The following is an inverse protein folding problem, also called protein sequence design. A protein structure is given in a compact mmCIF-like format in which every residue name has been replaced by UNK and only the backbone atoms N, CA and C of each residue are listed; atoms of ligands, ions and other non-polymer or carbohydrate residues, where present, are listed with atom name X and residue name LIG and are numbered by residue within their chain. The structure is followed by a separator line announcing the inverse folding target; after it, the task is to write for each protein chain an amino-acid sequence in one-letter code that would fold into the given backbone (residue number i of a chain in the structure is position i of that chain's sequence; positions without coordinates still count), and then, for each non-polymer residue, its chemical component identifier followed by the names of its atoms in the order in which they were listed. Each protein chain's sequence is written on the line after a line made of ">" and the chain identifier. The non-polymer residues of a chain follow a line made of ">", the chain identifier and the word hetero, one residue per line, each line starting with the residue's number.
data_IF_913642557718
#
_entry.id   IF_913642557718
#
_cell.length_a   1.000
_cell.length_b   1.000
_cell.length_c   1.000
_cell.angle_alpha   90.00
_cell.angle_beta   90.00
_cell.angle_gamma   90.00
#
_symmetry.space_group_name_H-M   'P 1'
#
loop_
_entity.id
_entity.type
_entity.pdbx_description
1 polymer ?
#
# COMPACT_ATOMS: atom_id res chain seq x y z
N UNK A 1 3.39 30.08 0.05
CA UNK A 1 4.19 28.73 -0.60
C UNK A 1 3.74 27.65 -0.73
N UNK A 2 3.85 26.78 -1.73
CA UNK A 2 3.62 25.24 -1.88
C UNK A 2 4.18 24.03 -0.28
N UNK A 3 3.17 23.91 -0.27
CA UNK A 3 4.15 23.11 1.08
C UNK A 3 4.46 21.95 0.64
N UNK A 4 5.56 21.40 0.90
CA UNK A 4 6.73 20.73 0.30
C UNK A 4 5.99 19.57 1.29
N UNK A 5 5.39 18.53 1.01
CA UNK A 5 5.04 16.85 1.65
C UNK A 5 6.12 15.98 1.50
N UNK A 6 6.83 16.01 2.48
CA UNK A 6 8.34 14.84 2.37
C UNK A 6 7.37 13.57 1.87
N UNK A 7 8.46 12.89 1.53
CA UNK A 7 8.49 11.76 1.09
C UNK A 7 8.93 10.58 2.38
N UNK A 8 8.16 9.47 2.03
CA UNK A 8 8.24 8.72 3.05
C UNK A 8 10.02 8.03 3.65
N UNK A 9 10.62 8.00 2.36
CA UNK A 9 12.36 7.79 2.34
C UNK A 9 12.86 8.99 3.04
N UNK A 10 12.37 10.17 2.97
CA UNK A 10 13.10 11.63 3.66
C UNK A 10 12.61 11.54 5.15
N UNK A 11 11.32 11.09 5.34
CA UNK A 11 10.54 10.73 7.09
C UNK A 11 11.21 9.73 7.79
N UNK A 12 11.71 8.87 6.84
CA UNK A 12 12.90 7.67 7.51
C UNK A 12 13.84 8.21 7.86
N UNK A 13 14.58 8.93 7.03
CA UNK A 13 16.00 9.35 6.92
C UNK A 13 16.29 10.02 7.96
N UNK A 14 15.42 11.11 8.53
CA UNK A 14 15.47 12.20 8.70
C UNK A 14 15.39 11.22 10.60
N UNK A 15 14.19 10.29 10.75
CA UNK A 15 14.18 9.69 11.91
C UNK A 15 15.20 8.97 12.46
N UNK A 16 16.17 8.55 11.51
CA UNK A 16 17.00 7.49 11.83
C UNK A 16 18.07 8.22 12.11
N UNK A 17 18.83 9.32 11.28
CA UNK A 17 19.93 9.96 11.66
C UNK A 17 19.75 10.90 12.60
N UNK A 18 18.59 11.62 12.95
CA UNK A 18 18.61 11.76 14.53
C UNK A 18 18.40 11.08 15.40
N UNK A 19 17.69 10.33 15.83
CA UNK A 19 17.96 9.04 16.47
C UNK A 19 19.49 8.52 16.73
N UNK A 20 20.42 8.05 15.62
CA UNK A 20 21.87 8.22 15.80
C UNK A 20 22.53 8.95 16.34
N UNK A 21 21.88 10.35 15.95
CA UNK A 21 22.82 11.23 16.47
C UNK A 21 22.37 11.97 17.60
N UNK A 22 21.13 11.79 18.27
CA UNK A 22 20.61 12.09 19.36
C UNK A 22 21.39 10.70 20.36
N UNK A 23 21.45 10.12 20.27
CA UNK A 23 22.19 8.77 20.82
C UNK A 23 23.63 9.03 21.09
N UNK A 24 24.67 9.60 20.32
CA UNK A 24 25.77 10.27 20.19
C UNK A 24 25.63 11.42 21.07
N UNK A 25 24.95 11.78 21.33
CA UNK A 25 24.80 13.32 22.46
C UNK A 25 24.76 14.34 21.55
N UNK A 26 24.79 14.68 20.53
CA UNK A 26 24.37 15.33 19.64
C UNK A 26 23.06 16.14 19.78
N UNK A 27 23.00 17.64 19.91
CA UNK A 27 21.88 18.30 19.80
C UNK A 27 20.93 18.08 18.70
N UNK A 28 19.98 17.99 18.10
CA UNK A 28 18.51 18.05 17.60
C UNK A 28 18.98 19.35 16.04
N UNK A 29 19.51 20.61 16.82
CA UNK A 29 19.84 21.85 15.83
C UNK A 29 20.98 21.44 15.11
N UNK A 30 22.23 20.93 15.85
CA UNK A 30 23.09 20.35 15.15
C UNK A 30 22.89 19.16 14.24
N UNK A 31 22.11 18.07 14.47
CA UNK A 31 22.01 17.26 13.89
C UNK A 31 20.87 17.62 12.62
N UNK A 32 20.19 18.51 12.34
CA UNK A 32 19.44 19.11 11.49
C UNK A 32 20.64 20.27 10.57
N UNK A 33 21.88 20.85 10.77
CA UNK A 33 22.48 21.25 10.14
C UNK A 33 23.33 20.49 9.48
N UNK A 34 23.48 19.07 10.05
CA UNK A 34 24.92 17.98 9.68
C UNK A 34 23.83 17.21 8.17
N UNK A 35 22.77 17.17 8.78
CA UNK A 35 21.88 16.54 7.46
C UNK A 35 21.75 17.34 6.31
N UNK A 36 21.83 18.71 6.83
CA UNK A 36 21.38 19.96 5.69
C UNK A 36 22.90 20.17 4.45
N UNK A 37 23.30 19.77 4.85
CA UNK A 37 25.40 19.53 4.49
C UNK A 37 24.90 18.64 3.19
N UNK A 38 24.56 17.69 3.14
CA UNK A 38 24.75 16.23 2.40
C UNK A 38 23.83 16.10 1.46
N UNK A 39 22.32 17.39 1.90
CA UNK A 39 21.24 17.32 1.03
C UNK A 39 21.22 18.49 -0.13
N UNK A 40 20.89 18.69 -1.48
CA UNK A 40 20.27 19.79 -2.29
C UNK A 40 18.73 20.51 -2.13
N UNK A 41 18.25 21.33 -2.31
CA UNK A 41 17.40 22.07 -3.01
C UNK A 41 16.24 22.13 -1.82
N UNK A 42 15.50 22.02 -2.00
CA UNK A 42 13.88 22.43 -0.86
C UNK A 42 14.38 21.41 0.25
N UNK A 43 14.95 20.18 0.37
CA UNK A 43 15.13 19.75 1.40
C UNK A 43 15.98 20.23 2.39
N UNK A 44 17.94 20.66 1.90
CA UNK A 44 18.08 21.10 2.56
C UNK A 44 17.86 22.65 2.99
N UNK A 45 17.11 23.30 2.42
CA UNK A 45 16.27 24.51 2.75
C UNK A 45 15.29 24.09 4.05
N UNK A 46 14.78 23.26 4.32
CA UNK A 46 14.19 22.79 5.01
C UNK A 46 14.40 22.41 5.90
N UNK A 47 15.65 21.45 6.27
CA UNK A 47 16.43 21.25 7.33
C UNK A 47 17.18 22.26 7.88
N UNK A 48 17.23 23.54 7.52
CA UNK A 48 18.34 24.55 8.09
C UNK A 48 17.25 25.15 8.29
N UNK A 49 16.21 25.33 7.99
CA UNK A 49 14.56 25.98 8.88
C UNK A 49 14.70 25.72 10.02
N UNK A 50 14.28 24.03 9.72
CA UNK A 50 14.35 23.39 11.06
C UNK A 50 15.25 23.43 12.10
N UNK A 51 16.97 23.49 11.85
CA UNK A 51 17.85 23.61 12.48
C UNK A 51 17.80 25.47 13.26
N UNK A 52 17.66 26.30 12.62
CA UNK A 52 17.32 27.51 13.02
C UNK A 52 15.94 27.97 13.76
N UNK A 53 15.05 27.03 14.00
CA UNK A 53 13.99 26.93 14.78
C UNK A 53 14.24 26.38 15.78
N UNK A 54 15.18 24.98 15.95
CA UNK A 54 15.54 24.04 17.24
C UNK A 54 16.58 25.28 18.08
N UNK A 55 17.50 25.97 17.73
CA UNK A 55 18.16 27.01 17.99
C UNK A 55 17.88 28.18 18.61
N UNK A 56 16.93 28.34 17.92
CA UNK A 56 15.83 29.86 18.62
C UNK A 56 15.30 28.89 19.94
N UNK A 57 15.14 27.82 20.50
CA UNK A 57 14.25 27.55 21.95
C UNK A 57 13.71 26.29 21.46
N UNK A 58 13.05 26.43 20.44
CA UNK A 58 12.28 25.90 20.51
C UNK A 58 12.31 24.02 20.50
N UNK A 59 11.01 23.26 20.96
CA UNK A 59 11.41 22.08 21.01
C UNK A 59 11.49 21.41 19.61
N UNK A 60 11.43 20.00 19.74
CA UNK A 60 12.10 19.11 18.42
C UNK A 60 10.42 19.13 18.08
N UNK A 61 9.20 19.12 18.53
CA UNK A 61 8.37 18.53 18.23
C UNK A 61 7.70 19.88 17.68
N UNK A 62 7.57 20.88 18.60
CA UNK A 62 7.37 22.53 18.09
C UNK A 62 8.22 22.69 16.78
N UNK A 63 9.20 22.68 16.60
CA UNK A 63 9.74 23.07 15.55
C UNK A 63 9.57 21.89 13.78
N UNK A 64 9.16 20.96 14.54
CA UNK A 64 8.12 19.83 13.24
C UNK A 64 7.11 20.56 12.88
N UNK A 65 6.06 21.04 14.44
CA UNK A 65 4.70 21.26 13.73
C UNK A 65 4.90 23.19 12.87
N UNK A 66 5.78 23.78 13.24
CA UNK A 66 6.01 24.94 12.41
C UNK A 66 6.35 25.01 10.92
N UNK A 67 6.92 24.00 10.87
CA UNK A 67 7.45 23.82 9.67
C UNK A 67 6.24 23.25 8.44
N UNK A 68 5.13 22.95 9.01
CA UNK A 68 4.13 22.42 8.41
C UNK A 68 4.58 21.17 7.34
N UNK A 69 5.64 20.52 7.39
CA UNK A 69 6.09 19.50 6.30
C UNK A 69 6.21 18.16 6.92
N UNK A 70 5.68 18.04 8.21
CA UNK A 70 5.66 16.69 8.57
C UNK A 70 3.97 16.22 8.83
N UNK A 71 3.75 14.95 9.03
CA UNK A 71 2.68 14.42 9.50
C UNK A 71 2.14 15.31 10.81
N UNK A 72 0.88 15.44 11.54
CA UNK A 72 0.48 15.46 12.95
C UNK A 72 0.70 14.62 13.63
N UNK A 73 0.67 13.60 13.46
CA UNK A 73 0.99 12.28 14.32
C UNK A 73 2.40 12.38 14.76
N UNK A 74 3.49 12.54 13.66
CA UNK A 74 4.71 12.36 13.85
C UNK A 74 5.81 13.24 15.00
N UNK A 75 5.27 14.72 14.57
CA UNK A 75 5.54 15.89 15.89
C UNK A 75 4.94 15.56 17.11
N UNK A 76 3.54 14.60 17.46
CA UNK A 76 2.65 14.75 18.17
C UNK A 76 3.30 13.37 18.79
N UNK A 77 3.99 12.23 18.49
CA UNK A 77 4.86 11.65 19.21
C UNK A 77 6.51 11.72 18.99
N UNK A 78 7.13 12.84 18.98
CA UNK A 78 8.04 13.22 19.19
C UNK A 78 7.63 13.93 20.75
N UNK A 79 6.54 15.10 20.54
CA UNK A 79 6.16 15.97 21.58
C UNK A 79 6.03 14.75 23.10
N UNK A 80 5.53 13.37 22.89
CA UNK A 80 5.56 12.61 23.82
C UNK A 80 6.87 12.61 24.31
N UNK A 81 7.72 11.40 23.25
CA UNK A 81 8.76 11.38 23.46
C UNK A 81 9.69 12.13 24.25
N UNK A 82 9.63 13.83 24.00
CA UNK A 82 10.41 14.72 24.53
C UNK A 82 10.07 14.79 26.41
N UNK A 83 8.81 15.02 26.46
CA UNK A 83 8.18 14.88 27.81
C UNK A 83 8.35 13.65 28.69
N UNK A 84 8.34 12.38 28.24
CA UNK A 84 8.57 11.46 28.57
C UNK A 84 9.91 10.86 28.70
N UNK A 85 10.95 11.75 28.54
CA UNK A 85 12.25 11.92 28.15
C UNK A 85 13.21 10.44 27.12
N UNK A 86 11.68 9.53 26.35
CA UNK A 86 12.22 8.81 25.37
C UNK A 86 12.24 9.06 23.86
N UNK A 87 12.81 10.50 23.80
CA UNK A 87 12.62 10.62 22.82
C UNK A 87 13.46 9.77 21.60
N UNK A 88 14.61 9.29 22.18
CA UNK A 88 15.73 8.05 21.22
C UNK A 88 14.72 6.97 20.86
N UNK A 89 14.19 6.52 21.79
CA UNK A 89 13.05 5.56 21.51
C UNK A 89 12.04 6.10 20.29
N UNK A 90 11.38 7.06 20.67
CA UNK A 90 9.96 7.67 19.52
C UNK A 90 10.74 7.81 18.58
N UNK A 91 12.08 8.04 18.00
CA UNK A 91 12.91 8.45 16.26
C UNK A 91 13.32 7.06 16.30
N UNK A 92 13.56 6.18 17.02
CA UNK A 92 13.65 4.81 16.77
C UNK A 92 12.64 4.12 16.12
N UNK A 93 11.30 3.83 16.79
CA UNK A 93 10.20 3.79 16.64
C UNK A 93 9.41 4.24 15.29
N UNK A 94 9.61 5.74 15.57
CA UNK A 94 9.79 5.86 13.78
C UNK A 94 10.05 5.49 12.45
N UNK A 95 11.49 5.56 12.74
CA UNK A 95 12.50 4.96 11.89
C UNK A 95 11.78 3.55 11.34
N UNK A 96 11.54 2.73 11.95
CA UNK A 96 11.11 1.55 11.86
C UNK A 96 9.88 1.09 11.47
N UNK A 97 9.07 2.26 11.78
CA UNK A 97 7.75 2.73 11.13
C UNK A 97 7.99 2.51 9.86
N UNK A 98 8.48 3.55 9.53
CA UNK A 98 8.63 4.39 7.73
C UNK A 98 9.28 3.15 7.13
N UNK A 99 10.19 2.54 7.40
CA UNK A 99 11.45 1.44 6.70
C UNK A 99 10.16 0.16 6.47
N UNK A 100 9.21 -0.09 7.28
CA UNK A 100 8.42 -1.19 7.41
C UNK A 100 7.40 -0.97 6.14
N UNK A 101 7.05 0.68 6.20
CA UNK A 101 6.09 1.21 5.10
C UNK A 101 6.26 1.10 3.93
N UNK A 102 7.72 1.77 3.46
CA UNK A 102 8.82 1.62 2.51
C UNK A 102 8.77 0.17 2.26
N UNK A 103 8.91 -0.58 2.94
CA UNK A 103 9.18 -2.05 2.61
C UNK A 103 7.99 -2.60 2.12
N UNK A 104 6.82 -2.48 2.37
CA UNK A 104 5.33 -2.94 2.47
C UNK A 104 5.17 -2.45 0.81
N UNK A 105 5.21 -0.92 0.34
CA UNK A 105 5.23 -0.11 -0.36
C UNK A 105 5.82 -0.61 -1.66
N UNK A 106 7.46 -1.22 -1.30
CA UNK A 106 8.37 -1.88 -2.74
C UNK A 106 7.88 -3.53 -2.76
N UNK A 107 7.30 -4.16 -1.87
CA UNK A 107 6.63 -5.06 -2.13
C UNK A 107 5.54 -5.55 -2.74
N UNK A 108 4.38 -4.45 -2.18
CA UNK A 108 3.09 -4.33 -3.52
C UNK A 108 3.71 -3.77 -4.71
N UNK A 109 4.30 -2.63 -5.04
CA UNK A 109 4.88 -2.22 -6.40
C UNK A 109 5.58 -3.32 -6.93
N UNK A 110 6.58 -4.22 -6.51
CA UNK A 110 7.26 -5.20 -7.07
C UNK A 110 5.85 -6.56 -7.53
N UNK A 111 5.50 -6.92 -6.59
CA UNK A 111 4.63 -8.18 -6.94
C UNK A 111 3.14 -7.49 -7.97
N UNK A 112 2.77 -6.44 -8.14
CA UNK A 112 2.25 -5.89 -9.16
C UNK A 112 2.40 -6.08 -10.04
N UNK A 113 3.79 -5.58 -10.30
CA UNK A 113 4.36 -4.80 -12.14
C UNK A 113 4.86 -6.20 -12.37
N UNK A 114 4.56 -7.60 -11.95
CA UNK A 114 4.95 -8.61 -12.95
C UNK A 114 3.80 -9.68 -13.61
N UNK A 115 2.58 -9.30 -12.66
CA UNK A 115 1.68 -9.70 -13.28
C UNK A 115 0.81 -9.06 -14.46
N UNK A 116 1.20 -7.37 -14.36
CA UNK A 116 0.75 -6.58 -14.83
C UNK A 116 1.82 -7.05 -16.10
N UNK A 117 3.21 -7.00 -16.56
CA UNK A 117 4.06 -7.16 -17.57
C UNK A 117 2.90 -8.61 -18.31
N UNK A 118 2.84 -9.48 -17.70
CA UNK A 118 1.98 -10.65 -18.26
C UNK A 118 1.11 -10.68 -18.86
N UNK A 119 -0.20 -9.90 -17.88
CA UNK A 119 -1.16 -9.22 -19.17
C UNK A 119 -0.91 -8.45 -20.33
N UNK A 120 0.18 -7.49 -20.21
CA UNK A 120 0.32 -7.38 -21.36
C UNK A 120 0.66 -7.83 -22.52
N UNK A 121 1.36 -8.62 -22.33
CA UNK A 121 2.06 -9.88 -23.35
C UNK A 121 0.88 -10.50 -23.78
N UNK A 122 -0.04 -11.12 -22.77
CA UNK A 122 -0.71 -11.93 -22.97
C UNK A 122 -2.20 -11.44 -23.86
N UNK A 123 -2.37 -9.68 -23.73
CA UNK A 123 -3.48 -8.96 -24.61
C UNK A 123 -2.89 -8.87 -25.82
N UNK A 124 -1.45 -8.61 -26.32
CA UNK A 124 -0.57 -8.46 -27.42
C UNK A 124 -0.74 -9.85 -28.34
N UNK A 125 -0.73 -10.83 -27.45
CA UNK A 125 -0.61 -12.49 -27.84
C UNK A 125 -1.94 -12.52 -28.61
N UNK A 126 -3.10 -12.53 -27.76
CA UNK A 126 -4.62 -12.79 -27.68
C UNK A 126 -4.91 -11.84 -28.71
N UNK A 127 -4.78 -9.87 -28.91
CA UNK A 127 -4.68 -9.49 -29.42
C UNK A 127 -4.73 -9.74 -31.37
N UNK A 128 -3.08 -9.97 -31.41
CA UNK A 128 -2.51 -10.36 -32.90
C UNK A 128 -3.44 -11.33 -33.45
N UNK A 129 -3.55 -12.49 -32.64
CA UNK A 129 -3.84 -13.37 -33.11
C UNK A 129 -5.79 -13.68 -33.58
N UNK A 130 -6.73 -12.68 -33.13
CA UNK A 130 -7.80 -12.03 -33.54
C UNK A 130 -8.22 -11.35 -34.21
N UNK A 131 -6.89 -10.37 -34.53
CA UNK A 131 -7.00 -9.17 -35.71
C UNK A 131 -6.65 -9.41 -36.98
N UNK A 132 -5.10 -10.30 -36.50
CA UNK A 132 -4.35 -10.39 -38.02
C UNK A 132 -4.83 -11.82 -38.76
N UNK A 133 -4.53 -12.87 -37.06
CA UNK A 133 -4.34 -14.27 -37.69
C UNK A 133 -5.69 -15.09 -38.09
N UNK A 134 -6.82 -14.60 -37.43
CA UNK A 134 -8.35 -15.30 -37.45
C UNK A 134 -9.06 -14.57 -38.67
N UNK A 135 -8.88 -13.15 -39.15
CA UNK A 135 -9.69 -13.08 -40.41
C UNK A 135 -8.77 -13.15 -41.74
N UNK A 136 -7.33 -13.72 -42.04
CA UNK A 136 -6.42 -13.97 -42.87
C UNK A 136 -7.24 -15.85 -43.11
N UNK A 137 -7.28 -16.43 -41.63
CA UNK A 137 -7.99 -17.48 -42.14
C UNK A 137 -9.38 -17.30 -42.71
N UNK A 138 -10.22 -16.50 -42.55
CA UNK A 138 -11.51 -16.48 -42.85
C UNK A 138 -11.50 -15.88 -44.40
N UNK A 139 -10.70 -15.47 -45.02
CA UNK A 139 -10.37 -15.00 -46.54
C UNK A 139 -10.27 -16.39 -46.93
N UNK A 140 -8.84 -17.04 -46.68
CA UNK A 140 -8.43 -18.44 -47.37
C UNK A 140 -9.75 -18.77 -47.46
N UNK A 141 -10.49 -19.67 -46.21
CA UNK A 141 -11.87 -20.12 -45.94
C UNK A 141 -12.99 -19.71 -47.14
N UNK A 142 -13.42 -18.57 -46.85
CA UNK A 142 -14.06 -17.99 -48.00
C UNK A 142 -13.92 -18.51 -49.42
N UNK A 143 -12.97 -18.32 -50.22
CA UNK A 143 -11.98 -18.48 -51.12
C UNK A 143 -12.59 -20.08 -51.75
N UNK A 144 -12.59 -21.40 -50.60
CA UNK A 144 -13.09 -22.39 -50.60
C UNK A 144 -14.25 -22.90 -50.19
N UNK A 145 -15.42 -22.09 -50.83
CA UNK A 145 -17.02 -21.18 -50.26
C UNK A 145 -17.61 -22.06 -49.05
N UNK A 146 -16.46 -21.83 -48.24
CA UNK A 146 -16.80 -22.48 -46.29
C UNK A 146 -16.80 -21.11 -45.80
N UNK A 147 -17.86 -21.43 -44.68
CA UNK A 147 -17.23 -20.05 -43.70
C UNK A 147 -16.83 -20.21 -42.15
N UNK A 148 -16.00 -19.53 -41.32
CA UNK A 148 -15.23 -20.02 -39.79
C UNK A 148 -16.84 -20.14 -39.36
N UNK A 149 -17.43 -21.33 -39.06
CA UNK A 149 -18.98 -21.48 -38.05
C UNK A 149 -18.46 -21.89 -36.85
N UNK A 150 -19.34 -21.67 -35.73
CA UNK A 150 -19.15 -21.83 -34.52
C UNK A 150 -18.38 -21.13 -33.68
N UNK A 151 -17.50 -21.94 -32.70
CA UNK A 151 -16.38 -21.00 -31.84
C UNK A 151 -15.55 -19.94 -32.41
N UNK A 152 -15.33 -20.25 -33.77
CA UNK A 152 -14.23 -19.62 -34.86
C UNK A 152 -14.93 -18.20 -35.21
N UNK A 153 -16.42 -18.32 -35.51
CA UNK A 153 -16.80 -17.20 -36.19
C UNK A 153 -17.40 -16.45 -34.81
N UNK A 154 -17.58 -16.71 -33.70
CA UNK A 154 -17.79 -15.97 -32.48
C UNK A 154 -16.31 -15.09 -32.29
N UNK A 155 -15.51 -15.73 -32.01
CA UNK A 155 -13.88 -15.20 -32.02
C UNK A 155 -13.96 -14.61 -32.49
N UNK A 156 -14.28 -14.54 -34.14
CA UNK A 156 -14.25 -13.46 -35.54
C UNK A 156 -14.88 -12.55 -34.90
N UNK A 157 -16.16 -12.26 -34.87
CA UNK A 157 -16.75 -11.22 -34.71
C UNK A 157 -16.41 -10.29 -33.29
N UNK A 158 -15.66 -11.17 -32.74
CA UNK A 158 -15.04 -10.64 -31.07
C UNK A 158 -13.39 -10.10 -31.75
N UNK A 159 -12.71 -10.34 -32.25
CA UNK A 159 -11.70 -9.74 -33.26
C UNK A 159 -11.84 -8.49 -34.24
N UNK A 160 -13.21 -8.49 -34.97
CA UNK A 160 -13.51 -7.30 -35.61
C UNK A 160 -14.48 -5.88 -35.00
N UNK A 161 -15.02 -6.79 -33.64
CA UNK A 161 -15.28 -5.51 -32.89
C UNK A 161 -14.17 -5.02 -31.93
N UNK A 162 -13.02 -6.00 -31.82
CA UNK A 162 -11.81 -5.16 -30.96
C UNK A 162 -10.86 -4.63 -31.94
N UNK A 163 -10.87 -5.14 -33.06
CA UNK A 163 -10.02 -3.92 -34.39
C UNK A 163 -10.91 -2.81 -34.45
N UNK A 164 -11.89 -2.65 -34.70
CA UNK A 164 -13.12 -1.13 -34.79
C UNK A 164 -13.13 -0.65 -33.50
N UNK A 165 -12.72 -1.12 -32.34
CA UNK A 165 -12.31 -0.60 -30.80
C UNK A 165 -11.20 -0.52 -30.92
N UNK A 166 -9.75 -0.75 -31.18
CA UNK A 166 -8.66 -0.62 -31.39
C UNK A 166 -8.07 0.70 -31.16
N UNK A 167 -8.20 1.86 -32.20
CA UNK A 167 -7.78 2.89 -31.99
C UNK A 167 -8.91 3.78 -30.80
N UNK A 168 -9.85 3.53 -30.62
CA UNK A 168 -10.86 3.56 -29.44
C UNK A 168 -10.15 3.05 -27.59
N UNK A 169 -9.39 2.07 -27.71
CA UNK A 169 -8.97 1.26 -27.01
C UNK A 169 -7.31 1.93 -26.26
N UNK A 170 -6.92 2.03 -27.93
CA UNK A 170 -5.32 3.28 -27.32
C UNK A 170 -5.59 4.48 -26.76
N UNK A 171 -6.57 5.24 -27.54
CA UNK A 171 -7.12 6.67 -27.37
C UNK A 171 -7.58 6.04 -25.76
N UNK A 172 -8.11 5.10 -25.12
CA UNK A 172 -8.81 5.27 -23.45
C UNK A 172 -7.79 4.65 -22.86
N UNK A 173 -7.00 3.82 -23.14
CA UNK A 173 -5.57 3.35 -22.49
C UNK A 173 -4.20 4.92 -22.38
N UNK A 174 -4.66 5.37 -23.27
CA UNK A 174 -3.91 7.17 -23.52
C UNK A 174 -4.49 7.64 -22.57
N UNK A 175 -5.61 8.22 -22.49
CA UNK A 175 -6.76 8.93 -21.77
C UNK A 175 -6.39 8.81 -20.38
N UNK A 176 -6.51 7.21 -19.98
CA UNK A 176 -6.37 6.49 -18.75
C UNK A 176 -5.06 6.88 -18.23
N UNK A 177 -3.95 6.66 -19.11
CA UNK A 177 -2.59 7.17 -19.12
C UNK A 177 -2.42 8.15 -17.94
N UNK A 178 -3.03 9.52 -19.22
CA UNK A 178 -2.80 10.66 -19.08
C UNK A 178 -3.89 10.83 -17.78
N UNK A 179 -5.17 10.45 -17.38
CA UNK A 179 -5.69 11.07 -16.70
C UNK A 179 -5.07 10.30 -15.22
N UNK A 180 -4.53 9.12 -15.53
CA UNK A 180 -3.47 8.55 -14.35
C UNK A 180 -2.53 9.49 -13.55
N UNK A 181 -1.82 9.92 -15.11
CA UNK A 181 -0.39 10.91 -14.52
C UNK A 181 -1.09 12.57 -14.39
N UNK A 182 -2.39 13.17 -14.55
CA UNK A 182 -3.12 13.93 -14.26
C UNK A 182 -3.63 13.64 -12.74
N UNK A 183 -4.18 12.85 -12.85
CA UNK A 183 -4.77 12.40 -11.23
C UNK A 183 -3.54 12.30 -9.66
N UNK A 184 -2.54 11.91 -10.78
CA UNK A 184 -1.39 11.91 -9.49
C UNK A 184 -0.74 13.41 -9.76
N UNK A 185 -0.96 13.88 -10.18
CA UNK A 185 -1.14 15.56 -10.00
C UNK A 185 -2.27 16.83 -9.16
N UNK A 186 -2.91 15.94 -9.56
CA UNK A 186 -4.65 16.67 -8.82
C UNK A 186 -4.98 16.08 -7.40
N UNK A 187 -4.24 16.31 -6.27
CA UNK A 187 -4.53 15.70 -4.97
C UNK A 187 -6.17 15.69 -4.45
N UNK A 188 -6.57 16.18 -5.59
CA UNK A 188 -8.34 16.43 -4.08
C UNK A 188 -8.92 14.91 -5.18
N UNK A 189 -8.79 14.66 -6.47
CA UNK A 189 -9.51 13.71 -7.07
C UNK A 189 -9.00 11.71 -6.70
N UNK A 190 -7.51 12.05 -6.58
CA UNK A 190 -7.02 11.18 -5.98
C UNK A 190 -8.04 10.72 -4.57
N UNK A 191 -7.84 11.73 -3.36
CA UNK A 191 -8.59 11.20 -2.25
C UNK A 191 -9.49 10.75 -2.18
N UNK A 192 -10.51 11.45 -3.31
CA UNK A 192 -12.18 11.17 -3.40
C UNK A 192 -12.31 9.58 -3.87
N UNK A 193 -11.46 8.80 -4.77
CA UNK A 193 -11.11 8.21 -5.61
C UNK A 193 -10.45 6.89 -4.35
N UNK A 194 -9.91 7.39 -3.92
CA UNK A 194 -9.28 6.37 -2.72
C UNK A 194 -10.34 6.25 -1.49
N UNK A 195 -10.76 7.23 -1.55
CA UNK A 195 -11.81 7.64 -0.46
C UNK A 195 -13.36 6.52 -0.55
N UNK A 196 -13.53 6.34 -2.11
CA UNK A 196 -14.19 5.55 -2.48
C UNK A 196 -13.78 3.99 -2.07
N UNK A 197 -12.80 4.04 -2.71
CA UNK A 197 -12.31 2.64 -3.10
C UNK A 197 -12.19 1.94 -1.87
N UNK A 198 -11.42 3.19 -0.55
CA UNK A 198 -11.10 2.10 0.78
C UNK A 198 -12.48 2.50 1.46
N UNK A 199 -13.03 2.82 1.30
CA UNK A 199 -14.62 2.20 1.76
C UNK A 199 -15.48 1.27 0.90
N UNK A 200 -15.05 1.06 -0.20
CA UNK A 200 -15.56 -0.62 -0.60
C UNK A 200 -14.78 -2.20 -0.38
N UNK A 201 -13.77 -0.94 -0.01
CA UNK A 201 -12.54 -2.66 -0.50
C UNK A 201 -11.63 -2.52 1.14
N UNK A 202 -11.58 -1.59 1.77
CA UNK A 202 -10.43 -1.65 3.02
C UNK A 202 -10.66 -1.92 4.22
N UNK A 203 -12.12 -2.83 4.16
CA UNK A 203 -12.29 -3.70 5.52
C UNK A 203 -12.32 -4.78 5.18
N UNK A 204 -11.94 -5.60 4.25
CA UNK A 204 -11.55 -6.71 3.74
C UNK A 204 -10.84 -7.62 3.28
N UNK A 205 -11.02 -8.13 4.15
CA UNK A 205 -9.47 -9.81 3.44
C UNK A 205 -8.00 -9.10 3.75
N UNK A 206 -7.14 -8.58 2.59
CA UNK A 206 -5.91 -8.38 3.01
C UNK A 206 -5.52 -6.90 3.91
N UNK A 207 -6.47 -6.39 2.85
CA UNK A 207 -6.38 -4.47 3.60
C UNK A 207 -6.67 -4.84 4.90
N UNK A 208 -7.87 -5.39 5.72
CA UNK A 208 -8.15 -5.58 6.80
C UNK A 208 -6.89 -5.92 7.79
N UNK A 209 -6.19 -6.63 7.72
CA UNK A 209 -5.69 -7.09 7.76
C UNK A 209 -3.82 -6.33 7.87
N UNK A 210 -3.47 -5.35 6.66
CA UNK A 210 -2.58 -4.58 6.86
C UNK A 210 -2.59 -3.31 8.20
N UNK A 211 -4.37 -3.33 7.53
CA UNK A 211 -4.42 -1.99 8.44
C UNK A 211 -4.30 -2.60 10.68
N UNK A 212 -4.86 -3.60 10.81
CA UNK A 212 -4.85 -4.15 12.09
C UNK A 212 -3.18 -3.83 12.03
N UNK A 213 -2.34 -4.63 11.47
CA UNK A 213 -1.01 -4.53 11.49
C UNK A 213 -0.51 -3.03 11.71
N UNK A 214 -0.96 -2.17 10.95
CA UNK A 214 -0.40 -0.40 10.77
C UNK A 214 -1.21 0.09 12.17
N UNK A 215 -2.33 -0.32 12.95
CA UNK A 215 -2.48 0.15 14.13
C UNK A 215 -2.07 -0.43 15.39
N UNK A 216 -1.75 -1.76 15.15
CA UNK A 216 -0.76 -2.24 16.23
C UNK A 216 0.83 -1.56 16.07
N UNK A 217 0.98 -1.17 14.95
CA UNK A 217 2.23 -0.95 15.08
C UNK A 217 2.02 1.00 15.63
N UNK A 218 1.26 1.40 15.67
CA UNK A 218 0.93 3.01 15.89
C UNK A 218 0.76 2.74 17.84
N UNK A 219 0.00 1.88 18.22
CA UNK A 219 0.14 1.19 19.56
C UNK A 219 1.36 0.99 20.02
N UNK A 220 1.91 0.06 19.52
CA UNK A 220 3.84 -0.28 19.79
C UNK A 220 4.44 0.75 19.93
N UNK A 221 4.39 1.73 18.87
CA UNK A 221 5.29 2.89 19.13
C UNK A 221 4.76 3.83 19.88
N UNK A 222 3.51 4.11 20.32
CA UNK A 222 3.16 4.67 21.58
C UNK A 222 3.65 4.30 22.81
N UNK A 223 3.24 3.10 23.09
CA UNK A 223 3.83 2.09 24.10
C UNK A 223 5.19 2.24 24.53
N UNK A 224 5.68 2.44 23.49
CA UNK A 224 7.25 2.02 23.73
C UNK A 224 8.20 3.67 23.95
N UNK A 225 7.21 4.51 23.20
CA UNK A 225 7.55 6.09 23.82
C UNK A 225 7.20 6.11 25.58
N UNK A 226 6.58 5.48 26.15
CA UNK A 226 5.97 5.60 27.27
C UNK A 226 4.52 5.99 27.79
N UNK A 227 4.09 5.87 27.04
CA UNK A 227 2.27 6.28 27.25
C UNK A 227 1.72 5.08 27.47
N UNK A 228 0.67 5.35 28.36
CA UNK A 228 -0.23 4.50 28.62
C UNK A 228 -1.14 3.94 27.48
N UNK A 229 -1.77 2.88 27.76
CA UNK A 229 -2.30 2.12 26.29
C UNK A 229 -3.71 3.14 26.03
N UNK A 230 -4.11 3.50 26.56
CA UNK A 230 -5.67 4.76 26.49
C UNK A 230 -4.76 5.99 25.73
N UNK A 231 -4.10 6.59 25.99
CA UNK A 231 -3.15 7.56 24.99
C UNK A 231 -2.35 7.05 23.68
N UNK A 232 -2.12 5.63 23.86
CA UNK A 232 -1.49 4.83 22.43
C UNK A 232 -3.02 4.73 21.41
N UNK A 233 -3.76 4.25 21.87
CA UNK A 233 -5.07 4.09 21.58
C UNK A 233 -5.60 5.24 20.72
N UNK A 234 -5.32 6.99 21.44
CA UNK A 234 -5.86 8.10 20.92
C UNK A 234 -4.31 8.52 19.87
N UNK A 235 -3.41 8.12 20.19
CA UNK A 235 -2.30 8.33 18.93
C UNK A 235 -2.72 7.45 17.54
N UNK A 236 -2.75 6.19 18.20
CA UNK A 236 -2.92 5.28 16.44
C UNK A 236 -4.62 5.75 16.17
N UNK A 237 -5.44 6.29 16.62
CA UNK A 237 -6.44 6.92 15.67
C UNK A 237 -6.27 8.01 15.02
N UNK A 238 -5.23 9.14 15.61
CA UNK A 238 -4.94 9.96 14.48
C UNK A 238 -4.12 9.65 13.49
N UNK A 239 -2.76 8.69 13.98
CA UNK A 239 -2.58 7.63 12.19
C UNK A 239 -2.81 6.96 11.62
N UNK A 240 -3.93 6.66 11.96
CA UNK A 240 -4.86 5.69 11.41
C UNK A 240 -6.39 7.01 10.45
N UNK A 241 -6.17 8.16 10.49
CA UNK A 241 -7.59 8.94 10.16
C UNK A 241 -7.28 9.28 8.46
N UNK A 242 -6.76 8.04 8.44
CA UNK A 242 -6.80 8.22 6.83
C UNK A 242 -8.05 6.84 6.61
N UNK A 243 -8.54 6.37 7.68
CA UNK A 243 -9.47 5.08 7.51
C UNK A 243 -10.39 5.19 8.93
N UNK A 244 -11.64 5.79 8.71
CA UNK A 244 -12.85 6.31 9.39
C UNK A 244 -13.18 5.20 10.21
N UNK A 245 -12.90 3.77 9.56
CA UNK A 245 -13.36 2.15 10.09
C UNK A 245 -12.58 2.25 11.22
N UNK A 246 -10.85 2.24 11.45
CA UNK A 246 -10.84 2.11 12.09
C UNK A 246 -10.34 3.18 13.12
N UNK A 247 -10.25 4.40 12.72
CA UNK A 247 -10.62 5.38 13.86
C UNK A 247 -11.78 5.50 14.95
N UNK A 248 -12.67 5.20 14.35
CA UNK A 248 -14.06 4.91 15.09
C UNK A 248 -13.75 3.68 16.35
N UNK A 249 -13.09 2.81 15.73
CA UNK A 249 -12.90 1.53 16.67
C UNK A 249 -11.78 2.03 17.60
N UNK A 250 -10.74 2.58 17.30
CA UNK A 250 -10.06 2.76 18.54
C UNK A 250 -10.46 4.11 19.36
N UNK A 251 -11.28 4.80 19.10
CA UNK A 251 -11.95 5.68 20.01
C UNK A 251 -12.99 4.91 20.47
N UNK A 252 -14.14 4.19 20.01
CA UNK A 252 -15.14 3.25 20.78
C UNK A 252 -14.32 2.89 22.19
N UNK A 253 -12.59 2.01 21.85
CA UNK A 253 -11.96 1.18 22.72
C UNK A 253 -11.75 2.07 23.78
N UNK A 254 -11.47 3.39 23.29
CA UNK A 254 -11.08 4.59 24.61
C UNK A 254 -12.03 4.57 25.69
N UNK A 255 -13.90 4.52 24.89
CA UNK A 255 -14.57 5.14 25.28
C UNK A 255 -14.92 3.99 26.42
N UNK A 256 -14.55 2.81 26.29
CA UNK A 256 -15.18 1.19 27.00
C UNK A 256 -13.65 0.86 28.33
N UNK A 257 -12.97 1.46 27.87
CA UNK A 257 -11.76 1.18 28.84
C UNK A 257 -12.05 2.29 30.06
N UNK A 258 -12.62 3.55 29.25
CA UNK A 258 -13.26 4.62 30.57
C UNK A 258 -13.55 4.36 31.48
N UNK A 259 -14.99 3.06 30.78
CA UNK A 259 -16.11 2.45 31.59
C UNK A 259 -15.50 1.37 32.54
N UNK A 260 -14.31 1.13 32.33
CA UNK A 260 -13.58 0.01 33.56
C UNK A 260 -13.53 -1.55 32.79
N UNK A 261 -13.68 -1.54 31.62
CA UNK A 261 -13.71 -3.09 30.79
C UNK A 261 -12.60 -3.15 30.85
N UNK A 262 -12.49 -4.90 30.69
CA UNK A 262 -11.16 -5.49 30.36
C UNK A 262 -10.65 -4.53 29.15
N UNK A 263 -9.44 -4.62 28.86
CA UNK A 263 -8.25 -4.57 27.93
C UNK A 263 -8.62 -5.48 27.11
N UNK A 264 -8.71 -6.86 27.11
CA UNK A 264 -8.32 -7.81 26.16
C UNK A 264 -9.47 -8.24 25.28
N UNK A 265 -11.03 -7.88 26.38
CA UNK A 265 -12.03 -7.97 25.74
C UNK A 265 -12.36 -6.61 24.86
N UNK A 266 -12.28 -5.69 25.36
CA UNK A 266 -12.29 -4.06 24.42
C UNK A 266 -11.78 -4.13 23.22
N UNK A 267 -10.56 -4.12 23.45
CA UNK A 267 -9.17 -5.11 22.16
C UNK A 267 -10.20 -5.96 20.83
N UNK A 268 -10.61 -6.95 21.28
CA UNK A 268 -10.98 -8.11 20.87
C UNK A 268 -12.23 -7.75 20.29
N UNK A 269 -13.26 -7.11 21.11
CA UNK A 269 -14.64 -6.66 20.84
C UNK A 269 -14.46 -5.76 19.76
N UNK A 270 -13.47 -4.58 19.52
CA UNK A 270 -13.77 -3.72 18.42
C UNK A 270 -12.72 -4.26 17.52
N UNK A 271 -12.22 -5.22 16.82
CA UNK A 271 -11.37 -6.09 16.72
C UNK A 271 -9.76 -4.97 16.46
N UNK A 272 -9.61 -4.05 17.09
CA UNK A 272 -7.93 -4.06 16.48
C UNK A 272 -6.99 -4.59 17.02
N UNK A 273 -7.10 -5.79 17.81
CA UNK A 273 -5.96 -6.96 17.60
C UNK A 273 -7.37 -7.95 17.53
N UNK A 274 -6.53 -9.18 17.06
CA UNK A 274 -7.13 -10.69 16.73
C UNK A 274 -6.91 -11.17 18.50
N UNK A 275 -8.30 -12.05 19.15
CA UNK A 275 -8.33 -12.40 20.29
C UNK A 275 -6.79 -13.29 21.23
N UNK A 276 -6.32 -14.14 19.63
CA UNK A 276 -4.70 -14.37 21.02
C UNK A 276 -3.53 -13.48 20.78
N UNK A 277 -3.55 -12.23 20.08
CA UNK A 277 -2.37 -11.37 20.90
C UNK A 277 -3.33 -10.50 21.67
N UNK A 278 -4.54 -10.29 22.18
CA UNK A 278 -5.28 -9.59 22.87
C UNK A 278 -4.76 -10.15 23.80
N UNK A 279 -4.88 -11.60 24.61
CA UNK A 279 -4.31 -12.33 25.40
C UNK A 279 -3.39 -12.38 25.99
N UNK A 280 -2.20 -12.25 24.65
CA UNK A 280 -0.89 -12.18 25.20
C UNK A 280 -0.44 -10.85 25.77
N UNK A 281 -1.10 -9.93 25.17
CA UNK A 281 -0.90 -8.20 25.69
C UNK A 281 -1.16 -8.04 27.11
N UNK A 282 -2.17 -8.70 27.81
CA UNK A 282 -2.46 -8.80 28.99
C UNK A 282 -1.54 -9.58 29.94
N UNK A 283 -1.37 -10.62 29.56
CA UNK A 283 -0.30 -11.57 29.96
C UNK A 283 1.04 -10.68 30.36
N UNK A 284 1.34 -10.23 28.87
CA UNK A 284 2.50 -9.17 29.19
C UNK A 284 2.65 -8.29 29.77
N UNK A 285 1.17 -7.27 30.65
CA UNK A 285 0.92 -6.23 31.11
C UNK A 285 0.80 -6.38 32.39
N UNK A 286 0.55 -7.52 32.92
CA UNK A 286 0.47 -8.18 33.93
C UNK A 286 2.03 -8.45 34.71
N UNK A 287 3.00 -9.15 33.68
CA UNK A 287 4.15 -8.79 33.79
C UNK A 287 5.03 -8.01 33.78
N UNK A 288 4.73 -6.87 33.26
CA UNK A 288 5.44 -5.68 33.22
C UNK A 288 6.18 -5.54 32.15
N UNK A 289 5.86 -5.94 31.07
CA UNK A 289 6.68 -6.32 30.29
C UNK A 289 5.49 -6.24 28.75
N UNK A 290 4.49 -5.25 29.00
CA UNK A 290 3.60 -4.73 28.17
C UNK A 290 4.08 -4.10 26.65
N UNK A 291 5.44 -3.35 27.07
CA UNK A 291 6.03 -2.82 25.82
C UNK A 291 6.47 -3.92 24.48
N UNK A 292 7.67 -4.77 25.34
CA UNK A 292 8.06 -5.93 24.26
C UNK A 292 6.99 -6.95 23.68
N UNK A 293 6.02 -7.09 24.85
CA UNK A 293 4.38 -7.66 24.35
C UNK A 293 3.75 -7.04 22.84
N UNK A 294 3.79 -6.17 22.76
CA UNK A 294 3.16 -4.89 22.32
C UNK A 294 3.93 -5.08 20.78
N UNK A 295 5.51 -4.79 20.86
CA UNK A 295 6.08 -4.90 19.94
C UNK A 295 6.07 -6.06 19.26
N UNK A 296 6.37 -7.23 19.85
CA UNK A 296 6.00 -8.73 19.23
C UNK A 296 4.85 -8.76 18.62
N UNK A 297 3.68 -8.53 19.03
CA UNK A 297 2.44 -8.51 18.00
C UNK A 297 2.56 -7.37 17.28
N UNK A 298 2.82 -6.38 17.22
CA UNK A 298 2.85 -5.54 16.14
C UNK A 298 3.97 -6.24 14.69
N UNK A 299 5.15 -6.72 15.23
CA UNK A 299 5.79 -7.35 14.35
C UNK A 299 4.98 -8.54 13.51
N UNK A 300 4.78 -9.73 14.22
CA UNK A 300 4.46 -10.76 13.98
C UNK A 300 2.76 -10.25 12.93
N UNK A 301 1.91 -9.33 13.64
CA UNK A 301 0.28 -8.95 12.48
C UNK A 301 1.45 -8.07 11.01
N UNK A 302 2.81 -7.62 11.11
CA UNK A 302 2.71 -7.45 10.00
C UNK A 302 3.21 -8.26 9.24
N UNK A 303 4.19 -9.16 9.62
CA UNK A 303 4.72 -10.43 9.13
C UNK A 303 3.55 -11.40 7.83
N UNK A 304 2.04 -11.53 9.04
CA UNK A 304 1.00 -11.95 8.43
C UNK A 304 0.56 -11.08 7.41
N UNK A 305 0.32 -10.06 7.66
CA UNK A 305 -0.13 -9.06 6.53
C UNK A 305 1.12 -9.04 4.79
N UNK A 306 1.99 -9.09 5.06
CA UNK A 306 3.08 -9.51 3.87
C UNK A 306 3.01 -10.59 3.72
N UNK A 307 2.56 -12.01 4.16
CA UNK A 307 2.39 -13.03 3.73
C UNK A 307 0.98 -13.11 3.15
N UNK A 308 0.36 -12.86 3.86
CA UNK A 308 -1.28 -12.66 3.06
C UNK A 308 -1.40 -11.67 1.78
N UNK A 309 -0.62 -11.03 1.62
CA UNK A 309 -0.78 -9.84 0.51
C UNK A 309 0.10 -10.99 -0.29
N UNK A 310 1.65 -11.42 -0.58
CA UNK A 310 2.18 -12.63 -0.88
C UNK A 310 1.56 -13.57 -1.58
N UNK A 311 1.05 -14.24 -0.80
CA UNK A 311 0.45 -15.23 -1.13
C UNK A 311 -0.90 -15.70 -1.57
N UNK A 312 -1.88 -14.30 -1.64
CA UNK A 312 -2.94 -13.71 -3.30
C UNK A 312 -2.46 -13.11 -3.78
N UNK A 313 -0.93 -12.50 -4.22
CA UNK A 313 -0.96 -12.15 -5.39
C UNK A 313 0.10 -13.48 -6.24
N UNK A 314 0.81 -14.86 -5.52
CA UNK A 314 1.18 -15.73 -6.32
C UNK A 314 0.30 -16.53 -6.68
N UNK A 315 -1.16 -17.01 -6.67
CA UNK A 315 -1.90 -17.58 -7.22
C UNK A 315 -2.74 -16.84 -8.37
N UNK A 316 -2.23 -15.33 -8.58
CA UNK A 316 -2.59 -14.82 -10.00
C UNK A 316 -1.83 -15.50 -10.83
N UNK A 317 -0.71 -15.62 -10.87
CA UNK A 317 0.48 -16.30 -11.97
C UNK A 317 -0.14 -17.35 -12.78
N UNK A 318 -0.14 -17.77 -11.89
CA UNK A 318 -1.08 -19.71 -12.34
C UNK A 318 -2.38 -19.39 -13.02
N UNK A 319 -3.05 -18.73 -12.45
CA UNK A 319 -4.77 -18.34 -13.16
C UNK A 319 -4.26 -17.91 -14.56
N UNK A 320 -3.28 -16.41 -14.82
CA UNK A 320 -3.02 -16.09 -15.64
C UNK A 320 -2.78 -17.08 -17.11
N UNK A 321 -2.06 -18.13 -16.99
CA UNK A 321 -1.04 -18.96 -17.67
C UNK A 321 -2.16 -19.69 -18.03
N UNK A 322 -2.68 -20.17 -17.10
CA UNK A 322 -4.15 -21.32 -17.55
C UNK A 322 -5.38 -20.67 -18.05
N UNK A 323 -5.77 -19.72 -17.74
CA UNK A 323 -6.29 -18.68 -18.64
C UNK A 323 -5.59 -18.34 -19.98
N UNK A 324 -4.38 -18.01 -20.50
CA UNK A 324 -3.75 -17.62 -21.88
C UNK A 324 -3.62 -19.11 -22.41
N UNK A 325 -3.11 -20.18 -21.73
CA UNK A 325 -2.80 -21.30 -22.77
C UNK A 325 -4.76 -21.86 -23.13
N UNK A 326 -5.49 -21.60 -22.53
CA UNK A 326 -6.88 -22.00 -22.41
C UNK A 326 -7.10 -21.00 -23.86
N UNK A 327 -6.91 -19.80 -23.92
CA UNK A 327 -7.38 -19.33 -24.79
C UNK A 327 -6.57 -19.53 -26.17
N UNK A 328 -5.60 -19.20 -26.22
CA UNK A 328 -4.62 -19.73 -27.20
C UNK A 328 -5.17 -20.98 -28.31
N UNK A 329 -5.24 -22.06 -26.95
CA UNK A 329 -5.61 -23.68 -27.24
C UNK A 329 -6.78 -23.47 -28.07
N UNK A 330 -7.88 -22.61 -27.25
CA UNK A 330 -8.86 -22.65 -28.00
C UNK A 330 -9.07 -21.72 -29.18
N UNK A 331 -8.21 -21.02 -29.79
CA UNK A 331 -8.16 -20.49 -30.64
C UNK A 331 -7.44 -20.98 -32.42
N UNK A 332 -6.56 -22.14 -31.66
CA UNK A 332 -5.67 -23.18 -32.55
C UNK A 332 -6.69 -23.95 -32.99
N UNK A 333 -7.79 -24.64 -31.50
CA UNK A 333 -8.31 -25.62 -32.15
C UNK A 333 -9.86 -24.96 -33.45
N UNK A 334 -9.83 -23.74 -33.00
CA UNK A 334 -10.78 -22.88 -33.80
C UNK A 334 -10.33 -22.91 -35.40
N UNK A 335 -8.72 -23.06 -35.44
CA UNK A 335 -8.08 -22.72 -36.96
C UNK A 335 -7.90 -23.94 -37.45
N UNK A 336 -7.73 -25.26 -36.43
CA UNK A 336 -7.76 -26.66 -37.18
C UNK A 336 -8.72 -27.39 -37.56
N UNK A 337 -10.09 -27.23 -36.73
CA UNK A 337 -11.10 -28.09 -36.57
C UNK A 337 -11.21 -27.95 -38.34
N UNK A 338 -11.51 -26.45 -38.85
CA UNK A 338 -12.16 -26.18 -40.36
C UNK A 338 -10.80 -27.04 -41.68
N UNK A 339 -9.71 -26.82 -41.08
CA UNK A 339 -8.58 -27.80 -41.94
C UNK A 339 -8.84 -29.30 -42.24
N UNK A 340 -9.17 -29.71 -40.80
CA UNK A 340 -9.33 -31.12 -40.96
C UNK A 340 -10.94 -31.66 -41.72
N UNK A 341 -11.62 -30.57 -41.43
CA UNK A 341 -12.60 -30.68 -42.66
C UNK A 341 -12.97 -30.90 -44.11
N UNK A 342 -12.27 -30.06 -44.27
CA UNK A 342 -11.65 -29.75 -45.69
C UNK A 342 -10.91 -31.15 -46.30
N UNK A 343 -9.47 -31.27 -45.59
CA UNK A 343 -8.83 -32.58 -45.72
C UNK A 343 -9.60 -33.71 -45.79
N UNK A 344 -11.16 -34.51 -45.31
CA UNK A 344 -11.87 -34.75 -44.94
C UNK A 344 -12.88 -35.12 -46.36
N UNK A 345 -13.08 -33.91 -46.63
CA UNK A 345 -13.91 -33.65 -48.25
C UNK A 345 -12.95 -33.40 -49.63
N UNK A 346 -12.03 -33.88 -49.12
CA UNK A 346 -10.72 -33.65 -50.77
C UNK A 346 -10.43 -35.11 -50.32
N UNK A 347 -10.78 -36.28 -50.18
CA UNK A 347 -10.20 -37.44 -50.15
C UNK A 347 -11.60 -38.46 -50.07
#
# INVERSE_FOLDING_TARGET
>A
MKKMQLSGEELRHISESLEMLMHAGISPADGFTMLAEDEKGGYSELLRELAGYCDSGYSLSESLKKSEAFPAYMSSLIEVGEKTGRLEKSLSALAQFYDNRLRLERQIKTALLYPALLLIIMFIVIGVLLVEVLPLFDKVYGQMGSSLTGIAGVLLALGKVIKSIMPAICILVAVAAVLMIMISFSGSFRNSFLGFWKKNFGDKGVWEKINIARTAQAISMSVSSGLAIEDALTMAAKLTEDIPSFQKRCLGSIEDLSRGETLSDTLSRNRILPKTECRLLEVGMRGGLGDDAMQSIAERLLEESEYALASKISRIEPCIIVITAGAVGLILLSVMMPLVQIMASLG
#
